data_IF_516163442490
#
_entry.id   IF_516163442490
#
_cell.length_a   1.000
_cell.length_b   1.000
_cell.length_c   1.000
_cell.angle_alpha   90.00
_cell.angle_beta   90.00
_cell.angle_gamma   90.00
#
_symmetry.space_group_name_H-M   'P 1'
#
loop_
_entity.id
_entity.type
_entity.pdbx_description
1 polymer ?
#
# COMPACT_ATOMS: atom_id res chain seq x y z
N UNK A 1 1.54 4.09 -15.63
CA UNK A 1 0.18 3.62 -14.59
C UNK A 1 0.85 2.78 -13.48
N UNK A 2 1.22 2.92 -12.48
CA UNK A 2 2.78 1.91 -11.50
C UNK A 2 1.76 1.76 -10.12
N UNK A 3 0.59 3.24 -9.60
CA UNK A 3 -0.20 2.75 -8.62
C UNK A 3 -1.75 2.90 -8.48
N UNK A 4 -2.51 2.17 -8.43
CA UNK A 4 -3.72 2.60 -8.77
C UNK A 4 -4.33 2.30 -7.38
N UNK A 5 -4.96 3.31 -6.79
CA UNK A 5 -6.27 3.36 -5.86
C UNK A 5 -7.52 2.73 -5.97
N UNK A 6 -7.85 2.04 -5.03
CA UNK A 6 -9.12 1.36 -5.73
C UNK A 6 -9.73 1.30 -4.09
N UNK A 7 -10.83 1.52 -4.32
CA UNK A 7 -12.16 1.26 -2.55
C UNK A 7 -13.38 0.58 -3.48
N UNK A 8 -13.69 -0.45 -2.32
CA UNK A 8 -15.01 -1.25 -2.03
C UNK A 8 -15.78 -1.05 -0.90
N UNK A 9 -16.59 0.10 -1.55
CA UNK A 9 -17.52 0.51 -0.21
C UNK A 9 -18.41 -0.48 0.47
N UNK A 10 -19.03 -1.16 -0.09
CA UNK A 10 -19.80 -2.53 0.16
C UNK A 10 -18.78 -3.16 1.25
N UNK A 11 -17.71 -3.25 1.37
CA UNK A 11 -16.68 -4.05 1.95
C UNK A 11 -15.97 -3.56 3.20
N UNK A 12 -15.87 -1.92 2.36
CA UNK A 12 -15.07 -1.01 3.31
C UNK A 12 -13.60 -1.25 3.43
N UNK A 13 -13.37 -1.83 2.26
CA UNK A 13 -11.85 -2.09 1.53
C UNK A 13 -10.90 -1.33 0.87
N UNK A 14 -10.03 -0.31 1.10
CA UNK A 14 -9.02 0.07 0.00
C UNK A 14 -7.82 -1.57 -0.50
N UNK A 15 -7.47 -0.95 -2.18
CA UNK A 15 -6.99 -1.72 -2.75
C UNK A 15 -5.94 -1.22 -3.26
N UNK A 16 -4.83 -1.33 -2.93
CA UNK A 16 -3.78 -0.40 -3.37
C UNK A 16 -2.66 -1.05 -4.29
N UNK A 17 -2.63 -1.29 -6.16
CA UNK A 17 -2.33 -1.95 -6.55
C UNK A 17 -0.99 -1.46 -7.35
N UNK A 18 0.14 -2.06 -6.92
CA UNK A 18 1.35 -1.46 -7.80
C UNK A 18 1.88 -2.41 -8.97
N UNK A 19 2.03 -1.70 -9.72
CA UNK A 19 2.41 -2.51 -11.41
C UNK A 19 3.51 -1.95 -12.24
N UNK A 20 4.57 -2.44 -12.80
CA UNK A 20 5.56 -2.10 -13.29
C UNK A 20 6.63 -0.99 -12.37
N UNK A 21 7.09 -0.37 -13.51
CA UNK A 21 8.77 0.16 -12.62
C UNK A 21 7.76 1.26 -11.88
N UNK A 22 8.28 1.55 -10.50
CA UNK A 22 7.79 2.20 -9.04
C UNK A 22 8.84 3.30 -8.64
N UNK A 23 8.49 4.94 -9.05
CA UNK A 23 9.06 5.35 -8.69
C UNK A 23 8.48 6.14 -6.75
N UNK A 24 10.04 6.71 -6.38
CA UNK A 24 9.97 7.17 -5.49
C UNK A 24 8.57 8.13 -5.09
N UNK A 25 8.41 8.99 -5.76
CA UNK A 25 7.59 9.91 -6.40
C UNK A 25 6.31 9.70 -6.07
N UNK A 26 5.90 8.66 -6.64
CA UNK A 26 4.96 7.81 -6.84
C UNK A 26 4.31 7.82 -5.35
N UNK A 27 5.06 6.65 -5.02
CA UNK A 27 5.15 6.48 -2.98
C UNK A 27 4.78 7.71 -2.01
N UNK A 28 5.50 8.63 -2.50
CA UNK A 28 5.16 10.09 -2.00
C UNK A 28 3.97 10.51 -2.21
N UNK A 29 3.52 10.66 -3.29
CA UNK A 29 2.05 10.92 -3.63
C UNK A 29 0.74 10.17 -2.93
N UNK A 30 1.41 9.02 -3.20
CA UNK A 30 -0.14 7.51 -2.29
C UNK A 30 -0.03 8.10 -1.09
N UNK A 31 1.16 8.63 -0.65
CA UNK A 31 1.50 8.31 0.93
C UNK A 31 0.51 10.22 1.51
N UNK A 32 0.91 10.99 0.69
CA UNK A 32 0.12 12.20 1.02
C UNK A 32 -1.20 12.24 0.96
N UNK A 33 -1.85 11.47 -0.68
CA UNK A 33 -2.99 11.45 -0.53
C UNK A 33 -3.97 10.81 0.47
N UNK A 34 -3.70 9.86 1.05
CA UNK A 34 -3.53 8.88 2.16
C UNK A 34 -4.18 9.91 3.15
N UNK A 35 -3.22 10.47 3.69
CA UNK A 35 -2.99 11.66 4.71
C UNK A 35 -4.08 12.82 4.74
N UNK A 36 -4.17 13.01 3.39
CA UNK A 36 -5.49 14.25 3.22
C UNK A 36 -6.63 13.45 3.12
N UNK A 37 -7.06 12.40 3.43
CA UNK A 37 -8.09 11.56 3.61
C UNK A 37 -8.34 10.30 4.26
N UNK A 38 -9.27 11.02 5.70
CA UNK A 38 -8.85 10.89 6.99
C UNK A 38 -9.76 9.00 7.20
N UNK A 39 -10.89 9.81 5.97
CA UNK A 39 -11.92 8.65 5.94
C UNK A 39 -11.27 7.23 5.25
N UNK A 40 -10.66 7.37 4.10
CA UNK A 40 -10.34 6.66 3.85
C UNK A 40 -8.92 5.61 4.46
N UNK A 41 -8.14 6.87 5.00
CA UNK A 41 -6.73 6.07 6.09
C UNK A 41 -7.53 5.35 7.59
N UNK A 42 -8.92 5.26 7.85
CA UNK A 42 -9.64 4.52 8.67
C UNK A 42 -9.88 3.63 8.40
N UNK A 43 -9.88 2.74 6.87
CA UNK A 43 -10.41 1.59 6.45
C UNK A 43 -9.29 0.74 6.42
N UNK A 44 -9.40 -0.55 6.35
CA UNK A 44 -8.29 -1.86 6.43
C UNK A 44 -8.03 -1.68 4.53
N UNK A 45 -6.55 -1.60 4.41
CA UNK A 45 -5.87 -1.63 3.33
C UNK A 45 -5.32 -2.77 2.95
N UNK A 46 -5.71 -3.08 1.43
CA UNK A 46 -5.27 -4.48 0.61
C UNK A 46 -4.23 -3.74 0.06
N UNK A 47 -2.73 -3.93 0.28
CA UNK A 47 -1.13 -3.60 -0.87
C UNK A 47 -1.15 -4.80 -1.88
N UNK A 48 -1.28 -4.54 -2.82
CA UNK A 48 -1.19 -5.95 -4.27
C UNK A 48 -0.27 -5.40 -4.86
N UNK A 49 0.92 -6.08 -4.64
CA UNK A 49 2.50 -5.86 -5.19
C UNK A 49 2.21 -7.06 -6.66
N UNK A 50 1.70 -6.62 -7.70
CA UNK A 50 1.83 -7.49 -8.84
C UNK A 50 3.01 -8.17 -9.42
N UNK A 51 3.12 -8.86 -9.94
CA UNK A 51 4.45 -9.82 -10.45
C UNK A 51 5.13 -9.14 -11.53
N UNK A 52 4.73 -8.17 -11.91
CA UNK A 52 5.49 -7.33 -12.51
C UNK A 52 5.62 -5.78 -11.97
N UNK A 53 5.72 -5.49 -10.73
CA UNK A 53 6.14 -4.65 -10.16
C UNK A 53 7.76 -4.75 -9.44
N UNK A 54 8.24 -3.58 -9.96
CA UNK A 54 9.50 -3.31 -9.95
C UNK A 54 10.13 -2.01 -9.13
N UNK A 55 10.75 -2.20 -8.12
CA UNK A 55 11.53 -1.34 -6.95
C UNK A 55 12.93 -1.19 -7.26
N UNK A 56 13.55 -1.88 -8.16
CA UNK A 56 14.96 -1.88 -8.23
C UNK A 56 15.58 -0.39 -8.41
N UNK A 57 14.49 0.45 -8.68
CA UNK A 57 14.94 2.22 -8.92
C UNK A 57 15.21 2.55 -7.58
N UNK A 58 14.33 2.40 -6.21
CA UNK A 58 14.60 2.89 -4.71
C UNK A 58 15.20 1.93 -4.26
N UNK A 59 16.35 2.90 -3.57
CA UNK A 59 17.28 2.05 -2.74
C UNK A 59 16.90 1.72 -1.41
N UNK A 60 17.45 0.93 -0.54
CA UNK A 60 16.87 1.34 1.08
C UNK A 60 16.93 2.16 1.99
N UNK A 61 18.13 3.36 1.16
CA UNK A 61 18.00 4.56 1.71
C UNK A 61 17.30 5.46 1.40
N UNK A 62 16.59 5.43 -0.30
CA UNK A 62 15.37 6.60 -0.38
C UNK A 62 14.68 5.52 0.25
N UNK A 63 14.21 4.48 0.98
CA UNK A 63 13.35 4.08 1.56
C UNK A 63 13.04 4.65 3.35
N UNK A 64 14.40 4.84 3.75
CA UNK A 64 14.65 5.70 5.01
C UNK A 64 13.88 6.88 5.31
N UNK A 65 14.47 7.57 3.82
CA UNK A 65 13.91 9.25 3.53
C UNK A 65 12.57 8.98 3.41
N UNK A 66 11.65 8.30 2.42
CA UNK A 66 10.71 8.04 2.39
C UNK A 66 9.67 7.64 3.68
N UNK A 67 10.31 6.87 4.91
CA UNK A 67 10.26 6.36 5.84
C UNK A 67 9.71 7.91 6.00
N UNK A 68 10.65 8.81 6.52
CA UNK A 68 10.84 9.94 7.46
C UNK A 68 9.72 10.53 7.16
N UNK A 69 9.63 10.54 5.97
CA UNK A 69 8.18 11.51 5.12
C UNK A 69 7.06 10.82 5.06
N UNK A 70 6.77 10.01 5.27
CA UNK A 70 5.87 9.51 5.80
C UNK A 70 5.35 9.13 7.53
N UNK A 71 6.28 9.41 8.05
CA UNK A 71 6.75 9.64 9.52
C UNK A 71 5.71 10.40 9.74
N UNK A 72 6.48 11.91 9.28
CA UNK A 72 5.74 13.47 9.49
C UNK A 72 4.46 13.53 8.75
N UNK A 73 4.15 13.09 7.72
CA UNK A 73 2.28 13.09 7.52
C UNK A 73 1.69 12.64 8.83
N UNK A 74 2.07 11.24 8.84
CA UNK A 74 1.24 9.93 9.64
C UNK A 74 1.03 10.34 11.06
N UNK A 75 2.15 11.05 12.19
CA UNK A 75 2.36 10.59 12.89
C UNK A 75 0.94 11.50 13.94
N UNK A 76 0.86 13.36 13.42
CA UNK A 76 -0.14 13.54 14.24
C UNK A 76 -1.54 12.60 13.66
N UNK A 77 -1.89 11.32 12.92
CA UNK A 77 -3.06 11.11 12.71
C UNK A 77 -3.34 9.65 13.70
N UNK A 78 -2.06 9.41 14.19
CA UNK A 78 -1.56 7.95 15.04
C UNK A 78 -2.34 7.43 15.62
N UNK A 79 -3.03 8.13 16.55
CA UNK A 79 -4.31 8.30 17.26
C UNK A 79 -5.67 8.04 16.93
N UNK A 80 -6.06 8.42 15.35
CA UNK A 80 -6.89 7.95 14.86
C UNK A 80 -6.95 7.17 14.02
N UNK A 81 -5.62 6.14 13.62
CA UNK A 81 -5.40 5.19 12.85
C UNK A 81 -6.05 3.69 13.15
N UNK A 82 -7.14 3.01 13.37
CA UNK A 82 -7.30 1.67 13.73
C UNK A 82 -7.51 0.86 12.78
N UNK A 83 -6.74 0.52 12.29
CA UNK A 83 -7.06 -0.56 10.79
C UNK A 83 -5.82 -1.52 10.96
N UNK A 84 -6.46 -2.38 10.11
CA UNK A 84 -5.13 -3.63 9.67
C UNK A 84 -5.07 -3.26 8.21
N UNK A 85 -3.82 -4.06 7.74
CA UNK A 85 -3.19 -3.53 6.81
C UNK A 85 -2.45 -4.61 6.01
N UNK A 86 -1.92 -5.07 4.97
CA UNK A 86 -1.34 -6.38 4.49
C UNK A 86 -0.75 -5.64 2.77
N UNK A 87 0.58 -6.36 3.17
CA UNK A 87 1.49 -6.43 1.82
C UNK A 87 1.16 -7.99 1.32
N UNK A 88 0.71 -7.93 -0.11
CA UNK A 88 1.13 -9.48 -0.98
C UNK A 88 1.78 -9.00 -1.79
N UNK A 89 3.03 -9.80 -2.25
CA UNK A 89 4.13 -9.74 -3.12
C UNK A 89 3.49 -10.79 -4.40
N UNK A 90 3.18 -10.92 -5.58
CA UNK A 90 2.74 -12.08 -6.20
C UNK A 90 4.14 -12.93 -7.09
N UNK A 91 5.46 -11.76 -7.19
CA UNK A 91 7.01 -12.12 -7.28
C UNK A 91 7.81 -11.79 -6.10
N UNK A 92 9.11 -12.83 -6.25
CA UNK A 92 10.20 -12.29 -4.85
C UNK A 92 10.28 -11.01 -4.97
N UNK A 93 10.65 -10.51 -6.14
CA UNK A 93 11.53 -9.51 -6.70
C UNK A 93 11.43 -8.40 -5.27
N UNK A 94 10.18 -7.93 -5.14
CA UNK A 94 9.52 -6.88 -4.86
C UNK A 94 9.81 -7.15 -2.98
N UNK A 95 9.69 -8.34 -2.82
CA UNK A 95 9.75 -8.71 -1.00
C UNK A 95 11.09 -8.31 -0.27
N UNK A 96 11.91 -7.78 -0.78
CA UNK A 96 13.04 -7.27 -0.13
C UNK A 96 12.29 -5.61 0.24
N UNK A 97 12.06 -5.13 -0.61
CA UNK A 97 12.10 -3.73 -0.33
C UNK A 97 10.06 -3.75 0.62
N UNK A 98 9.69 -4.43 0.59
CA UNK A 98 8.18 -4.79 1.29
C UNK A 98 8.80 -5.03 3.01
N UNK A 99 9.55 -5.75 2.89
CA UNK A 99 10.22 -6.46 4.19
C UNK A 99 10.99 -5.20 5.07
N UNK A 100 11.58 -4.67 4.37
CA UNK A 100 12.77 -3.56 5.06
C UNK A 100 11.84 -2.72 4.79
N UNK A 101 10.61 -1.98 4.42
CA UNK A 101 9.87 -1.05 4.72
C UNK A 101 9.06 -1.20 5.90
N UNK A 102 8.56 -2.73 6.05
CA UNK A 102 7.97 -3.53 7.28
C UNK A 102 8.26 -3.06 8.55
N UNK A 103 9.89 -2.78 8.24
CA UNK A 103 10.90 -3.71 9.38
C UNK A 103 11.02 -1.86 10.42
N UNK A 104 10.67 -0.88 9.48
CA UNK A 104 11.02 0.40 10.03
C UNK A 104 9.77 0.73 10.72
N UNK A 105 8.69 0.41 10.04
CA UNK A 105 6.88 0.78 10.53
C UNK A 105 7.12 0.17 11.91
N UNK A 106 7.60 -1.42 12.03
CA UNK A 106 7.54 -2.49 13.31
C UNK A 106 8.52 -1.25 14.68
N UNK A 107 9.54 -0.63 14.12
CA UNK A 107 10.08 -0.01 15.34
C UNK A 107 9.80 1.40 15.66
N UNK A 108 8.79 2.04 15.19
CA UNK A 108 8.22 3.20 15.51
C UNK A 108 7.00 3.01 15.73
N UNK A 109 6.58 1.75 15.83
CA UNK A 109 5.31 1.47 16.64
C UNK A 109 4.19 2.34 16.23
N UNK A 110 3.88 2.66 14.74
CA UNK A 110 2.51 3.17 13.97
C UNK A 110 1.54 2.86 14.23
N UNK A 111 0.17 3.54 14.34
CA UNK A 111 -0.98 2.72 14.52
C UNK A 111 -1.31 1.64 13.52
N UNK A 112 -0.94 1.23 12.78
CA UNK A 112 -1.73 0.40 11.61
C UNK A 112 -1.01 -0.74 11.70
N UNK A 113 -1.67 -1.73 11.84
CA UNK A 113 -1.67 -3.12 12.32
C UNK A 113 -1.09 -3.76 10.70
N UNK A 114 0.14 -3.66 10.48
CA UNK A 114 0.58 -4.40 8.88
C UNK A 114 1.06 -5.96 9.29
N UNK A 115 0.86 -6.53 8.38
CA UNK A 115 1.16 -7.74 7.91
C UNK A 115 1.65 -8.04 6.04
N UNK A 116 3.27 -8.69 6.28
CA UNK A 116 3.60 -9.32 4.70
C UNK A 116 2.87 -10.31 4.54
N UNK A 117 1.65 -11.19 3.92
CA UNK A 117 1.57 -11.80 3.85
C UNK A 117 1.89 -12.85 2.16
N UNK A 118 2.19 -14.01 2.23
CA UNK A 118 2.45 -14.76 0.93
C UNK A 118 1.29 -15.54 0.06
N UNK A 119 -0.09 -15.58 0.75
CA UNK A 119 -1.14 -15.51 -0.17
C UNK A 119 -2.52 -15.15 0.17
N UNK A 120 -3.41 -15.14 -0.74
CA UNK A 120 -4.45 -14.51 -0.62
C UNK A 120 -4.95 -15.16 0.88
N UNK A 121 -5.27 -16.19 0.82
CA UNK A 121 -5.58 -16.46 2.00
C UNK A 121 -5.22 -16.23 3.56
N UNK A 122 -3.85 -15.59 3.70
CA UNK A 122 -2.96 -15.52 5.03
C UNK A 122 -3.85 -14.18 4.61
N UNK A 123 -3.90 -13.74 3.59
CA UNK A 123 -4.20 -11.90 3.99
C UNK A 123 -5.42 -11.79 4.19
N UNK A 124 -6.74 -12.67 3.41
CA UNK A 124 -7.94 -12.55 3.68
C UNK A 124 -7.99 -12.94 5.31
N UNK A 125 -7.57 -13.77 6.06
CA UNK A 125 -7.40 -14.21 7.28
C UNK A 125 -6.82 -13.20 8.27
N UNK A 126 -6.33 -12.27 7.92
CA UNK A 126 -5.57 -11.30 8.46
C UNK A 126 -6.64 -9.99 8.30
N UNK A 127 -7.00 -9.34 7.47
CA UNK A 127 -7.89 -8.75 7.23
C UNK A 127 -9.54 -9.12 7.77
N UNK A 128 -9.81 -10.26 8.42
CA UNK A 128 -10.85 -10.95 8.62
C UNK A 128 -12.13 -11.01 7.42
N UNK A 129 -12.09 -11.21 6.03
CA UNK A 129 -12.55 -11.10 5.15
C UNK A 129 -13.21 -12.48 4.92
N UNK A 130 -14.62 -12.50 4.65
CA UNK A 130 -15.05 -13.96 3.70
C UNK A 130 -14.59 -14.15 2.76
N UNK A 131 -14.75 -15.88 2.52
CA UNK A 131 -14.42 -16.32 1.23
C UNK A 131 -14.85 -15.67 0.40
N UNK A 132 -16.04 -15.43 0.23
CA UNK A 132 -16.98 -14.34 -0.87
C UNK A 132 -16.20 -13.25 -1.45
N UNK A 133 -15.80 -12.35 -0.34
CA UNK A 133 -14.80 -10.71 0.22
C UNK A 133 -13.56 -11.73 -1.00
N UNK A 134 -12.49 -11.97 0.08
CA UNK A 134 -11.63 -12.96 -0.68
C UNK A 134 -11.75 -12.35 -2.21
N UNK A 135 -12.45 -13.92 -2.76
CA UNK A 135 -12.73 -13.55 -4.29
C UNK A 135 -13.18 -12.37 -4.64
N UNK A 136 -13.34 -11.39 -4.31
CA UNK A 136 -13.58 -10.06 -4.40
C UNK A 136 -12.77 -8.99 -4.66
N UNK A 137 -11.62 -9.42 -3.85
CA UNK A 137 -10.52 -9.00 -3.80
C UNK A 137 -9.43 -9.80 -4.93
N UNK A 138 -9.52 -10.96 -5.27
CA UNK A 138 -8.66 -11.72 -6.10
C UNK A 138 -9.37 -11.36 -7.82
N UNK A 139 -10.25 -10.98 -7.74
CA UNK A 139 -10.97 -10.69 -9.27
C UNK A 139 -11.10 -8.99 -9.53
N UNK A 140 -10.52 -8.18 -8.21
CA UNK A 140 -11.40 -7.05 -8.29
C UNK A 140 -12.47 -6.53 -8.48
N UNK A 141 -13.55 -7.35 -8.49
CA UNK A 141 -14.86 -7.18 -8.28
C UNK A 141 -15.40 -6.21 -6.98
N UNK A 142 -16.19 -4.93 -7.91
CA UNK A 142 -16.70 -4.06 -6.72
C UNK A 142 -15.66 -3.08 -6.59
N UNK A 143 -14.67 -3.07 -6.68
CA UNK A 143 -13.55 -1.96 -6.49
C UNK A 143 -13.49 -1.10 -7.69
N UNK A 144 -13.67 0.16 -7.08
CA UNK A 144 -13.87 1.34 -7.45
C UNK A 144 -12.48 2.31 -8.12
N UNK A 145 -12.02 2.59 -8.80
CA UNK A 145 -10.87 3.47 -8.95
C UNK A 145 -10.83 4.62 -8.86
N UNK A 146 -10.37 5.42 -7.65
CA UNK A 146 -10.42 6.47 -7.27
C UNK A 146 -9.24 7.16 -7.47
N UNK A 147 -8.21 6.91 -7.57
CA UNK A 147 -7.05 7.87 -8.13
C UNK A 147 -5.70 6.78 -8.68
N UNK A 148 -5.19 7.27 -9.85
CA UNK A 148 -4.34 6.45 -10.36
C UNK A 148 -2.72 7.81 -10.04
N UNK A 149 -1.39 6.87 -9.59
CA UNK A 149 -0.43 7.22 -9.66
C UNK A 149 0.40 7.45 -10.92
N UNK A 150 0.96 8.63 -11.02
CA UNK A 150 1.83 7.76 -12.39
C UNK A 150 3.32 8.95 -12.07
N UNK A 151 4.37 8.56 -12.73
CA UNK A 151 5.85 9.22 -12.37
C UNK A 151 5.75 10.28 -13.37
N UNK A 152 6.18 11.38 -12.77
CA UNK A 152 6.51 12.45 -13.65
C UNK A 152 7.11 12.61 -14.78
N UNK A 153 6.84 12.64 -16.11
CA UNK A 153 7.50 12.95 -17.17
C UNK A 153 8.30 13.32 -16.99
N UNK A 154 9.38 12.52 -17.68
CA UNK A 154 11.36 13.06 -17.63
C UNK A 154 10.99 14.35 -18.43
N UNK A 155 11.41 15.68 -17.10
CA UNK A 155 11.48 17.26 -17.88
C UNK A 155 12.53 16.58 -19.23
N UNK A 156 11.76 17.02 -20.70
CA UNK A 156 12.58 17.07 -21.63
C UNK A 156 13.74 18.22 -21.41
N UNK A 157 14.97 18.11 -21.54
CA UNK A 157 15.97 18.96 -21.72
C UNK A 157 15.28 20.10 -23.27
#
# INVERSE_FOLDING_TARGET
VTVIFRRNEEIELNLCEFTGAIALDELKAVAKYQADKPDILGSDTFNLVRADADFSAITFSMLDQMFEHYRRLFMPLRLQIFRRAVWLCESDAPKAHVAYWLSQDAKENMSTTVKHCHSFAEAADWLLLTDAERGMVERCEGFVEIIRFQPEPARGL
#
